data_IF_635899649269
#
_entry.id   IF_635899649269
#
_cell.length_a   1.000
_cell.length_b   1.000
_cell.length_c   1.000
_cell.angle_alpha   90.00
_cell.angle_beta   90.00
_cell.angle_gamma   90.00
#
_symmetry.space_group_name_H-M   'P 1'
#
loop_
_entity.id
_entity.type
_entity.pdbx_description
1 polymer ?
#
# COMPACT_ATOMS: atom_id res chain seq x y z
N UNK A 1 -23.77 -16.14 -11.66
CA UNK A 1 -22.96 -16.01 -12.91
C UNK A 1 -22.65 -16.98 -14.16
N UNK A 2 -23.62 -16.40 -15.24
CA UNK A 2 -23.80 -16.76 -16.40
C UNK A 2 -22.44 -17.22 -16.78
N UNK A 3 -22.67 -18.01 -18.09
CA UNK A 3 -21.14 -18.49 -18.74
C UNK A 3 -20.56 -17.11 -19.48
N UNK A 4 -21.28 -16.23 -20.06
CA UNK A 4 -20.89 -14.80 -20.85
C UNK A 4 -20.39 -13.95 -19.44
N UNK A 5 -21.19 -13.95 -18.54
CA UNK A 5 -20.50 -13.24 -16.97
C UNK A 5 -19.05 -13.06 -16.95
N UNK A 6 -18.82 -14.72 -16.90
CA UNK A 6 -17.58 -15.56 -16.25
C UNK A 6 -16.70 -14.77 -17.84
N UNK A 7 -17.41 -15.09 -18.87
CA UNK A 7 -16.58 -14.49 -19.75
C UNK A 7 -15.70 -13.19 -19.36
N UNK A 8 -16.76 -12.28 -19.68
CA UNK A 8 -16.60 -10.73 -19.79
C UNK A 8 -15.99 -10.49 -18.37
N UNK A 9 -16.07 -10.90 -16.97
CA UNK A 9 -15.04 -10.76 -16.28
C UNK A 9 -13.74 -11.12 -16.13
N UNK A 10 -13.53 -12.45 -16.51
CA UNK A 10 -12.03 -12.98 -16.78
C UNK A 10 -11.38 -11.74 -18.20
N UNK A 11 -12.24 -10.99 -18.67
CA UNK A 11 -11.38 -10.15 -20.03
C UNK A 11 -11.53 -9.13 -19.44
N UNK A 12 -12.12 -8.71 -17.99
CA UNK A 12 -11.77 -7.06 -17.59
C UNK A 12 -10.50 -7.39 -16.61
N UNK A 13 -10.47 -8.71 -15.75
CA UNK A 13 -9.36 -8.73 -14.83
C UNK A 13 -8.39 -8.15 -15.05
N UNK A 14 -7.69 -8.69 -16.05
CA UNK A 14 -6.26 -8.03 -16.77
C UNK A 14 -6.03 -6.59 -16.40
N UNK A 15 -6.72 -5.87 -16.97
CA UNK A 15 -6.92 -4.19 -16.27
C UNK A 15 -7.76 -4.06 -15.33
N UNK A 16 -7.75 -4.33 -14.67
CA UNK A 16 -8.10 -4.08 -13.11
C UNK A 16 -7.01 -4.27 -12.14
N UNK A 17 -6.24 -5.70 -12.67
CA UNK A 17 -5.05 -5.36 -12.11
C UNK A 17 -3.87 -4.91 -12.49
N UNK A 18 -3.77 -4.48 -13.49
CA UNK A 18 -2.80 -3.76 -13.91
C UNK A 18 -2.96 -2.30 -13.15
N UNK A 19 -3.92 -1.71 -12.86
CA UNK A 19 -4.72 -0.21 -12.31
C UNK A 19 -4.41 -1.02 -10.90
N UNK A 20 -4.73 -2.15 -10.18
CA UNK A 20 -4.32 -2.11 -9.05
C UNK A 20 -2.88 -2.21 -8.65
N UNK A 21 -1.72 -2.79 -9.79
CA UNK A 21 -0.51 -2.56 -9.81
C UNK A 21 0.22 -1.42 -9.48
N UNK A 22 -0.50 -0.40 -10.48
CA UNK A 22 0.17 0.88 -10.47
C UNK A 22 -0.57 1.38 -9.27
N UNK A 23 -1.81 1.41 -8.77
CA UNK A 23 -1.87 1.95 -7.71
C UNK A 23 -1.22 1.71 -6.39
N UNK A 24 -0.55 0.51 -6.38
CA UNK A 24 0.62 -0.29 -5.07
C UNK A 24 1.70 0.47 -5.06
N UNK A 25 2.29 0.82 -6.48
CA UNK A 25 3.67 1.32 -7.11
C UNK A 25 3.22 2.64 -6.28
N UNK A 26 2.18 3.47 -6.62
CA UNK A 26 2.23 5.00 -6.34
C UNK A 26 2.28 4.78 -4.51
N UNK A 27 1.64 4.04 -3.97
CA UNK A 27 1.47 4.25 -2.74
C UNK A 27 2.79 3.53 -2.16
N UNK A 28 3.72 2.60 -2.88
CA UNK A 28 4.88 2.57 -2.50
C UNK A 28 5.67 3.45 -2.24
N UNK A 29 5.87 4.65 -3.66
CA UNK A 29 6.69 5.70 -3.80
C UNK A 29 6.54 6.64 -3.02
N UNK A 30 5.19 6.70 -2.27
CA UNK A 30 4.49 8.04 -1.39
C UNK A 30 4.81 7.85 0.14
N UNK A 31 4.72 6.29 0.23
CA UNK A 31 5.87 5.50 1.62
C UNK A 31 7.10 5.88 1.64
N UNK A 32 8.06 5.85 0.51
CA UNK A 32 9.02 6.06 0.57
C UNK A 32 9.38 7.70 0.82
N UNK A 33 8.76 8.38 0.03
CA UNK A 33 8.71 9.94 0.14
C UNK A 33 8.14 10.11 1.23
N UNK A 34 7.63 9.86 1.85
CA UNK A 34 6.47 10.50 3.37
C UNK A 34 8.02 10.14 4.34
N UNK A 35 8.89 8.74 4.34
CA UNK A 35 9.96 8.46 5.06
C UNK A 35 11.11 9.17 5.27
N UNK A 36 11.34 9.91 3.85
CA UNK A 36 12.21 11.00 3.53
C UNK A 36 12.08 12.31 4.13
N UNK A 37 10.59 12.77 4.39
CA UNK A 37 10.36 13.69 4.33
C UNK A 37 10.29 13.30 6.10
N UNK A 38 10.34 12.42 7.02
CA UNK A 38 10.17 12.16 8.05
C UNK A 38 11.74 12.47 8.60
N UNK A 39 12.49 11.80 8.02
CA UNK A 39 14.23 11.85 8.55
C UNK A 39 14.20 13.88 8.36
N UNK A 40 14.41 13.69 6.91
CA UNK A 40 15.17 15.06 6.91
C UNK A 40 14.72 16.78 7.89
N UNK A 41 13.38 15.63 8.81
CA UNK A 41 12.41 16.71 9.73
C UNK A 41 13.30 16.63 10.92
N UNK A 42 13.67 15.41 11.16
CA UNK A 42 14.43 14.83 11.95
C UNK A 42 16.02 15.32 11.82
N UNK A 43 16.37 15.20 11.44
CA UNK A 43 17.72 16.24 10.45
C UNK A 43 17.89 17.53 11.14
N UNK A 44 16.86 18.46 10.44
CA UNK A 44 16.50 19.44 10.79
C UNK A 44 16.09 19.74 12.39
N UNK A 45 15.83 19.09 13.14
CA UNK A 45 15.51 19.63 14.59
C UNK A 45 16.29 19.29 15.25
N UNK A 46 17.51 18.49 14.96
CA UNK A 46 18.62 17.97 15.61
C UNK A 46 19.80 19.16 14.92
N UNK A 47 19.88 19.51 13.70
CA UNK A 47 20.32 20.34 13.47
C UNK A 47 20.23 21.93 13.71
N UNK A 48 19.32 22.26 14.23
CA UNK A 48 18.62 23.88 14.47
C UNK A 48 18.59 23.74 16.25
N UNK A 49 19.12 22.88 16.67
CA UNK A 49 19.47 22.69 18.10
C UNK A 49 17.98 23.39 19.03
N UNK A 50 16.95 22.91 17.92
CA UNK A 50 15.51 22.85 18.83
C UNK A 50 15.18 21.70 19.86
N UNK A 51 15.79 20.65 19.59
CA UNK A 51 16.27 19.43 20.83
C UNK A 51 17.34 19.80 22.27
N UNK A 52 16.76 20.25 23.10
CA UNK A 52 17.39 20.67 24.21
C UNK A 52 17.28 19.51 25.45
N UNK A 53 17.07 18.34 24.93
CA UNK A 53 16.78 17.27 26.15
C UNK A 53 17.90 16.89 27.23
N UNK A 54 18.09 17.08 27.99
CA UNK A 54 19.36 16.95 28.89
C UNK A 54 19.59 15.48 29.13
N UNK A 55 18.55 14.43 28.31
CA UNK A 55 18.95 12.85 28.70
C UNK A 55 18.04 12.21 27.07
N UNK A 56 18.19 11.26 26.75
CA UNK A 56 17.98 10.75 25.45
C UNK A 56 16.25 10.48 25.60
N UNK A 57 15.91 9.96 26.50
CA UNK A 57 14.20 10.41 26.77
C UNK A 57 13.54 11.41 26.35
N UNK A 58 14.18 12.72 26.84
CA UNK A 58 13.61 14.05 26.80
C UNK A 58 13.68 14.12 25.06
N UNK A 59 15.12 14.30 24.55
CA UNK A 59 15.15 14.20 23.80
C UNK A 59 14.17 13.39 21.85
N UNK A 60 14.01 12.10 22.79
CA UNK A 60 13.12 11.72 21.72
C UNK A 60 11.80 11.38 21.90
N UNK A 61 11.01 12.49 23.38
CA UNK A 61 9.90 13.02 23.40
C UNK A 61 9.83 14.10 22.60
N UNK A 62 10.63 15.34 22.81
CA UNK A 62 10.57 16.43 21.72
C UNK A 62 10.39 16.09 20.44
N UNK A 63 11.47 15.03 19.85
CA UNK A 63 11.45 14.83 18.54
C UNK A 63 10.00 14.46 18.40
N UNK A 64 9.58 13.17 18.82
CA UNK A 64 8.37 12.58 18.62
C UNK A 64 7.46 13.89 18.46
N UNK A 65 7.14 14.73 19.54
CA UNK A 65 6.25 16.03 20.10
C UNK A 65 6.67 16.89 18.15
N UNK A 66 7.41 17.27 17.68
CA UNK A 66 7.49 18.33 16.68
C UNK A 66 7.51 17.72 15.58
N UNK A 67 7.53 16.21 15.40
CA UNK A 67 7.33 15.45 13.92
C UNK A 67 6.02 14.60 14.40
N UNK A 68 4.64 14.95 14.94
CA UNK A 68 3.30 14.31 15.12
C UNK A 68 3.06 14.13 13.56
N UNK A 69 2.93 15.24 13.20
CA UNK A 69 2.36 15.43 11.50
C UNK A 69 2.81 14.43 10.39
N UNK A 70 4.23 14.81 10.47
CA UNK A 70 5.08 13.80 9.38
C UNK A 70 4.57 12.19 9.99
N UNK A 71 4.19 11.79 11.16
CA UNK A 71 4.28 10.05 11.69
C UNK A 71 3.08 9.89 11.29
N UNK A 72 2.07 11.35 11.41
CA UNK A 72 0.70 10.51 10.81
C UNK A 72 0.45 10.35 9.55
N UNK A 73 1.19 11.25 8.88
CA UNK A 73 1.53 11.09 7.24
C UNK A 73 2.11 9.84 6.84
N UNK A 74 2.75 9.61 7.65
CA UNK A 74 3.93 7.99 7.08
C UNK A 74 3.11 6.91 7.68
N UNK A 75 2.18 7.13 8.35
CA UNK A 75 1.35 6.22 9.05
C UNK A 75 -0.01 6.10 7.80
N UNK A 76 -0.38 6.80 7.58
CA UNK A 76 -1.46 6.67 6.61
C UNK A 76 -1.02 6.27 5.03
N UNK A 77 0.34 6.40 5.08
CA UNK A 77 0.83 5.90 3.76
C UNK A 77 0.72 4.61 3.96
N UNK A 78 1.51 3.99 4.95
CA UNK A 78 1.60 2.76 5.31
C UNK A 78 0.80 2.02 5.76
N UNK A 79 -0.87 2.75 5.60
CA UNK A 79 -2.26 1.80 5.56
C UNK A 79 -2.47 2.02 4.17
N UNK A 80 -2.15 2.84 3.46
CA UNK A 80 -2.80 2.65 1.88
C UNK A 80 -1.86 1.53 1.14
N UNK A 81 -0.80 1.70 1.42
CA UNK A 81 0.19 0.47 0.95
C UNK A 81 -0.47 -0.99 1.62
N UNK A 82 -1.00 -0.91 2.22
CA UNK A 82 -1.64 -2.45 2.61
C UNK A 82 -2.43 -2.75 2.27
N UNK A 83 -3.80 -1.72 2.06
CA UNK A 83 -4.95 -1.42 1.50
C UNK A 83 -4.85 -1.88 -0.07
N UNK A 84 -3.72 -1.24 -1.23
CA UNK A 84 -3.97 -1.50 -2.05
C UNK A 84 -2.75 -2.87 -2.52
N UNK A 85 -2.21 -3.31 -1.67
CA UNK A 85 -1.51 -4.95 -1.36
C UNK A 85 -2.98 -5.81 -1.57
N UNK A 86 -3.87 -5.84 -0.43
CA UNK A 86 -5.04 -6.56 -0.13
C UNK A 86 -5.83 -6.49 -1.69
N UNK A 87 -5.97 -4.98 -2.35
CA UNK A 87 -6.96 -4.89 -3.24
C UNK A 87 -6.14 -5.72 -4.48
N UNK A 88 -5.21 -5.66 -5.16
CA UNK A 88 -3.70 -6.41 -5.49
C UNK A 88 -4.71 -8.15 -5.65
N UNK A 89 -4.33 -8.87 -4.29
CA UNK A 89 -4.10 -9.85 -4.06
C UNK A 89 -5.83 -10.51 -4.36
N UNK A 90 -7.03 -9.44 -3.47
CA UNK A 90 -8.25 -10.06 -4.08
C UNK A 90 -8.40 -10.15 -5.60
N UNK A 91 -8.06 -9.18 -6.29
CA UNK A 91 -7.68 -9.36 -8.12
C UNK A 91 -7.28 -10.43 -8.59
N UNK A 92 -5.83 -11.26 -7.80
CA UNK A 92 -5.25 -11.97 -8.69
C UNK A 92 -5.83 -13.31 -8.01
N UNK A 93 -6.81 -13.64 -6.77
CA UNK A 93 -7.53 -14.62 -6.49
C UNK A 93 -8.70 -14.90 -7.11
N UNK A 94 -9.45 -13.59 -7.43
CA UNK A 94 -10.38 -13.76 -8.18
C UNK A 94 -10.32 -14.47 -9.38
N UNK A 95 -9.16 -14.08 -10.24
CA UNK A 95 -8.76 -14.95 -11.33
C UNK A 95 -8.68 -15.75 -11.20
N UNK A 96 -7.60 -16.62 -10.05
CA UNK A 96 -7.06 -17.89 -10.10
C UNK A 96 -8.92 -18.96 -9.77
N UNK A 97 -9.71 -18.33 -9.17
CA UNK A 97 -10.98 -19.05 -8.92
C UNK A 97 -11.70 -18.61 -10.33
N UNK A 98 -12.02 -17.81 -11.21
CA UNK A 98 -12.46 -17.74 -12.51
C UNK A 98 -12.09 -19.02 -13.30
N UNK A 99 -10.45 -18.99 -13.53
CA UNK A 99 -9.63 -19.89 -14.19
C UNK A 99 -9.74 -20.82 -13.63
N UNK A 100 -9.83 -21.38 -12.30
CA UNK A 100 -10.28 -23.07 -11.89
C UNK A 100 -11.90 -23.42 -12.81
N UNK A 101 -12.71 -22.44 -12.54
CA UNK A 101 -14.29 -22.56 -12.76
C UNK A 101 -14.02 -22.48 -14.57
N UNK A 102 -13.47 -21.92 -15.24
CA UNK A 102 -13.05 -22.10 -16.38
C UNK A 102 -12.83 -23.40 -16.84
N UNK A 103 -11.68 -24.04 -16.16
CA UNK A 103 -10.81 -24.92 -16.35
C UNK A 103 -12.25 -26.52 -15.87
N UNK A 104 -12.83 -26.19 -15.26
CA UNK A 104 -14.03 -27.29 -14.84
C UNK A 104 -14.70 -27.56 -16.04
N UNK A 105 -15.09 -26.80 -16.21
CA UNK A 105 -16.59 -26.21 -17.44
C UNK A 105 -15.94 -26.45 -18.77
N UNK A 106 -14.53 -26.69 -18.98
CA UNK A 106 -13.99 -27.72 -20.02
C UNK A 106 -13.85 -29.21 -19.81
N UNK A 107 -13.62 -29.75 -18.40
CA UNK A 107 -14.00 -30.67 -18.30
C UNK A 107 -14.70 -31.38 -18.18
N UNK A 108 -15.83 -31.20 -17.90
CA UNK A 108 -17.69 -31.97 -17.83
C UNK A 108 -18.32 -31.79 -19.33
N UNK A 109 -16.78 -31.84 -20.36
CA UNK A 109 -17.45 -31.88 -22.19
C UNK A 109 -16.96 -32.98 -22.63
N UNK A 110 -16.29 -34.03 -21.54
CA UNK A 110 -16.09 -35.01 -21.87
C UNK A 110 -16.90 -36.48 -21.53
#
# INVERSE_FOLDING_TARGET
MTKQEIVNRLLSLPKEIAVAEESLLQASMQLVSAKEVLQQKEDDLLLGNKIDGKNAEIRAAQMRQNTVSEREILTDNELNLRNEAARLGKCRDELRALQAVSSLLKGDVA
#
